data_IF_348733606976
#
_entry.id   IF_348733606976
#
_cell.length_a   1.000
_cell.length_b   1.000
_cell.length_c   1.000
_cell.angle_alpha   90.00
_cell.angle_beta   90.00
_cell.angle_gamma   90.00
#
_symmetry.space_group_name_H-M   'P 1'
#
loop_
_entity.id
_entity.type
_entity.pdbx_description
1 polymer ?
#
# COMPACT_ATOMS: atom_id res chain seq x y z
N UNK A 1 51.34 18.94 -14.94
CA UNK A 1 50.14 19.67 -14.49
C UNK A 1 48.36 18.99 -14.94
N UNK A 2 47.80 18.36 -13.60
CA UNK A 2 46.42 18.12 -13.50
C UNK A 2 45.65 19.42 -13.48
N UNK A 3 44.41 19.02 -15.26
CA UNK A 3 43.47 19.74 -15.31
C UNK A 3 42.22 19.21 -14.58
N UNK A 4 42.11 20.24 -13.50
CA UNK A 4 41.21 19.92 -12.41
C UNK A 4 39.73 19.40 -13.81
N UNK A 5 38.48 18.81 -13.79
CA UNK A 5 37.79 18.74 -14.51
C UNK A 5 36.69 19.38 -13.22
N UNK A 6 36.31 20.40 -13.81
CA UNK A 6 35.01 21.04 -13.71
C UNK A 6 33.65 20.52 -12.77
N UNK A 7 33.55 19.54 -12.28
CA UNK A 7 32.54 19.07 -12.01
C UNK A 7 31.33 20.34 -11.43
N UNK A 8 30.95 20.88 -13.23
CA UNK A 8 29.65 21.35 -13.37
C UNK A 8 28.61 20.28 -12.31
N UNK A 9 27.70 21.09 -11.46
CA UNK A 9 26.83 20.38 -11.01
C UNK A 9 25.32 20.31 -12.05
N UNK A 10 25.69 18.99 -12.27
CA UNK A 10 24.27 18.36 -13.12
C UNK A 10 23.26 18.17 -12.14
N UNK A 11 22.62 19.47 -11.62
CA UNK A 11 21.52 18.86 -11.18
C UNK A 11 20.58 18.66 -12.19
N UNK A 12 20.91 17.59 -12.91
CA UNK A 12 20.06 16.52 -13.47
C UNK A 12 18.83 16.58 -13.03
N UNK A 13 17.66 17.24 -13.21
CA UNK A 13 15.94 17.35 -12.39
C UNK A 13 15.96 15.74 -13.55
N UNK A 14 16.15 14.45 -12.60
CA UNK A 14 15.63 12.87 -13.50
C UNK A 14 14.38 13.38 -13.18
N UNK A 15 13.93 13.31 -14.26
CA UNK A 15 11.70 13.34 -14.31
C UNK A 15 12.01 11.94 -14.47
N UNK A 16 11.83 11.05 -13.59
CA UNK A 16 11.32 9.60 -13.48
C UNK A 16 10.15 9.23 -14.11
N UNK A 17 10.45 8.35 -14.91
CA UNK A 17 8.90 8.35 -15.78
C UNK A 17 7.56 7.89 -14.72
N UNK A 18 5.98 8.28 -14.98
CA UNK A 18 4.99 8.01 -13.78
C UNK A 18 4.81 6.27 -13.82
N UNK A 19 5.26 5.47 -14.59
CA UNK A 19 5.86 4.47 -14.81
C UNK A 19 6.65 4.21 -13.70
N UNK A 20 7.74 4.53 -13.79
CA UNK A 20 8.99 3.96 -12.65
C UNK A 20 8.84 4.57 -11.68
N UNK A 21 7.98 5.41 -10.96
CA UNK A 21 7.49 5.20 -9.74
C UNK A 21 7.03 4.58 -9.37
N UNK A 22 5.55 3.66 -10.24
CA UNK A 22 4.88 2.78 -9.52
C UNK A 22 5.61 1.59 -10.01
N UNK A 23 6.14 1.22 -10.32
CA UNK A 23 7.70 0.05 -10.61
C UNK A 23 8.52 -0.20 -9.29
N UNK A 24 8.93 1.02 -9.10
CA UNK A 24 9.44 1.02 -7.37
C UNK A 24 8.36 0.65 -6.13
N UNK A 25 6.78 1.15 -6.69
CA UNK A 25 5.83 0.71 -5.77
C UNK A 25 5.78 -0.88 -5.26
N UNK A 26 5.90 -1.90 -6.97
CA UNK A 26 5.24 -2.85 -7.24
C UNK A 26 6.86 -4.03 -7.03
N UNK A 27 7.66 -3.08 -6.61
CA UNK A 27 9.05 -4.07 -5.99
C UNK A 27 9.02 -4.42 -4.87
N UNK A 28 8.63 -2.81 -4.21
CA UNK A 28 8.09 -2.97 -2.63
C UNK A 28 6.86 -4.01 -2.43
N UNK A 29 6.15 -3.87 -3.27
CA UNK A 29 4.85 -4.73 -3.07
C UNK A 29 5.61 -6.11 -3.18
N UNK A 30 6.36 -6.82 -4.44
CA UNK A 30 7.04 -8.27 -4.16
C UNK A 30 7.60 -8.67 -2.97
N UNK A 31 8.58 -7.55 -2.71
CA UNK A 31 9.41 -8.06 -2.12
C UNK A 31 9.01 -8.45 0.00
N UNK A 32 7.85 -7.56 -0.14
CA UNK A 32 7.27 -8.28 1.21
C UNK A 32 6.54 -9.48 1.65
N UNK A 33 6.68 -10.13 0.09
CA UNK A 33 6.00 -11.65 -0.08
C UNK A 33 4.30 -11.25 0.45
N UNK A 34 3.78 -10.80 -0.76
CA UNK A 34 2.17 -9.83 -0.64
C UNK A 34 0.57 -11.50 -0.24
N UNK A 35 1.46 -12.48 -0.52
CA UNK A 35 0.53 -13.78 -0.55
C UNK A 35 -0.15 -13.91 -1.57
N UNK A 36 -0.83 -15.15 -1.81
CA UNK A 36 -2.12 -15.55 -2.72
C UNK A 36 -2.92 -14.34 -3.30
N UNK A 37 -3.16 -13.95 -4.57
CA UNK A 37 -3.88 -12.80 -5.08
C UNK A 37 -5.11 -13.92 -5.33
N UNK A 38 -6.40 -13.91 -5.18
CA UNK A 38 -7.47 -14.30 -4.98
C UNK A 38 -7.39 -15.10 -6.33
N UNK A 39 -7.78 -16.51 -6.36
CA UNK A 39 -7.81 -17.53 -7.74
C UNK A 39 -9.42 -17.01 -8.79
N UNK A 40 -9.46 -15.69 -8.86
CA UNK A 40 -10.78 -15.70 -9.76
C UNK A 40 -9.74 -14.86 -10.90
N UNK A 41 -10.68 -15.40 -12.42
CA UNK A 41 -9.94 -14.91 -13.93
C UNK A 41 -10.10 -13.30 -13.56
N UNK A 42 -10.12 -12.48 -12.89
CA UNK A 42 -9.88 -10.83 -12.91
C UNK A 42 -8.83 -10.11 -12.48
N UNK A 43 -7.50 -10.87 -12.43
CA UNK A 43 -6.07 -10.20 -12.30
C UNK A 43 -5.98 -9.11 -11.65
N UNK A 44 -6.40 -9.18 -10.01
CA UNK A 44 -6.28 -8.23 -9.28
C UNK A 44 -5.05 -7.26 -8.72
N UNK A 45 -4.55 -6.71 -9.34
CA UNK A 45 -3.38 -6.26 -8.43
C UNK A 45 -1.97 -6.84 -9.11
N UNK A 46 -1.72 -8.60 -8.36
CA UNK A 46 -0.06 -8.85 -8.73
C UNK A 46 0.06 -9.08 -10.17
N UNK A 47 -1.41 -9.18 -11.17
CA UNK A 47 -0.74 -9.20 -12.99
C UNK A 47 -0.52 -7.85 -13.84
N UNK A 48 -1.25 -6.58 -12.66
CA UNK A 48 -0.96 -5.94 -13.27
C UNK A 48 0.17 -5.30 -12.54
N UNK A 49 0.72 -5.16 -11.98
CA UNK A 49 2.46 -5.08 -10.97
C UNK A 49 3.30 -6.00 -11.45
N UNK A 50 2.93 -7.38 -12.12
CA UNK A 50 3.62 -8.08 -13.23
C UNK A 50 4.07 -7.33 -14.16
N UNK A 51 3.24 -6.63 -14.91
CA UNK A 51 3.05 -5.98 -16.39
C UNK A 51 3.57 -4.91 -15.99
N UNK A 52 3.51 -3.94 -15.15
CA UNK A 52 3.85 -2.98 -14.90
C UNK A 52 5.70 -2.80 -14.97
N UNK A 53 6.10 -3.93 -14.27
CA UNK A 53 7.68 -4.18 -14.01
C UNK A 53 8.47 -5.04 -15.78
N UNK A 54 7.17 -5.93 -16.37
CA UNK A 54 7.37 -6.04 -17.74
C UNK A 54 7.63 -4.96 -18.83
N UNK A 55 8.34 -5.41 -19.76
CA UNK A 55 8.48 -4.31 -21.39
C UNK A 55 6.98 -3.77 -21.89
N UNK A 56 5.91 -4.37 -21.65
CA UNK A 56 4.53 -4.29 -22.32
C UNK A 56 3.96 -2.66 -21.96
N UNK A 57 3.56 -2.44 -22.73
CA UNK A 57 2.82 -0.98 -22.60
C UNK A 57 1.85 -1.37 -21.31
N UNK A 58 1.24 -0.10 -20.62
CA UNK A 58 0.10 0.14 -19.67
C UNK A 58 -0.41 1.30 -19.93
N UNK A 59 -1.81 2.02 -20.02
CA UNK A 59 -2.51 2.80 -19.74
C UNK A 59 -2.08 3.94 -18.96
N UNK A 60 -2.23 4.73 -18.77
CA UNK A 60 -2.01 5.78 -17.39
C UNK A 60 -3.62 5.51 -16.71
N UNK A 61 -4.97 5.19 -17.17
CA UNK A 61 -5.88 4.78 -16.42
C UNK A 61 -5.42 3.56 -15.75
N UNK A 62 -5.03 2.21 -16.19
CA UNK A 62 -4.07 1.24 -15.47
C UNK A 62 -2.95 1.64 -14.91
N UNK A 63 -2.08 2.62 -14.79
CA UNK A 63 -1.31 2.92 -14.14
C UNK A 63 -1.55 3.74 -12.69
N UNK A 64 -2.54 4.46 -13.60
CA UNK A 64 -3.35 5.06 -11.65
C UNK A 64 -4.08 4.16 -11.05
N UNK A 65 -4.60 3.26 -11.30
CA UNK A 65 -5.75 1.63 -10.67
C UNK A 65 -4.25 1.15 -9.93
N UNK A 66 -3.06 0.99 -10.33
CA UNK A 66 -2.04 -0.24 -9.98
C UNK A 66 -1.90 0.99 -9.23
N UNK A 67 -1.02 1.69 -9.17
CA UNK A 67 -0.92 3.29 -8.12
C UNK A 67 -1.44 3.18 -6.48
N UNK A 68 -2.60 3.39 -6.95
CA UNK A 68 -3.96 3.08 -5.82
C UNK A 68 -3.90 2.23 -4.95
N UNK A 69 -3.73 0.93 -5.98
CA UNK A 69 -4.06 -0.60 -5.34
C UNK A 69 -2.53 -0.98 -4.31
N UNK A 70 -1.34 -0.48 -4.75
CA UNK A 70 -0.04 -0.51 -4.33
C UNK A 70 -0.13 0.02 -2.88
N UNK A 71 -0.42 1.61 -3.15
CA UNK A 71 -0.21 2.56 -1.53
C UNK A 71 -0.97 1.61 -1.03
N UNK A 72 -2.63 1.08 -1.19
CA UNK A 72 -2.96 0.44 0.52
C UNK A 72 -2.43 -0.74 0.22
N UNK A 73 -1.83 -2.05 -0.55
CA UNK A 73 -1.12 -2.94 0.21
C UNK A 73 0.05 -2.10 0.77
N UNK A 74 0.93 -1.53 0.14
CA UNK A 74 2.19 -1.36 0.88
C UNK A 74 2.45 -0.90 2.24
N UNK A 75 1.35 0.36 1.95
CA UNK A 75 0.93 1.58 3.19
C UNK A 75 0.65 0.42 4.53
N UNK A 76 -0.47 -0.73 4.60
CA UNK A 76 -1.28 -2.37 5.03
C UNK A 76 0.11 -2.68 6.17
N UNK A 77 0.69 -3.09 5.20
CA UNK A 77 1.78 -4.42 5.63
C UNK A 77 2.96 -3.48 5.98
N UNK A 78 3.53 -1.97 5.75
CA UNK A 78 3.98 -1.17 6.51
C UNK A 78 3.76 -0.73 8.16
N UNK A 79 2.27 -0.65 8.04
CA UNK A 79 1.66 -0.52 9.22
C UNK A 79 1.51 -1.72 10.16
N UNK A 80 1.06 -2.95 9.86
CA UNK A 80 1.23 -3.78 10.57
C UNK A 80 2.98 -3.90 11.16
N UNK A 81 3.84 -3.96 10.71
CA UNK A 81 5.27 -3.91 10.78
C UNK A 81 5.36 -2.87 11.98
N UNK A 82 4.90 -1.69 11.40
CA UNK A 82 5.29 -0.35 12.81
C UNK A 82 4.46 -0.69 13.94
N UNK A 83 2.84 -1.28 14.19
CA UNK A 83 2.42 -1.22 15.43
C UNK A 83 2.95 -2.75 15.89
N UNK A 84 3.79 -3.45 15.22
CA UNK A 84 4.38 -4.65 16.12
C UNK A 84 5.72 -3.76 16.94
N UNK A 85 5.93 -3.20 16.19
CA UNK A 85 7.78 -2.45 16.78
C UNK A 85 7.27 -1.25 17.43
N UNK A 86 5.95 -0.27 17.17
CA UNK A 86 5.45 0.38 18.31
C UNK A 86 5.47 -0.38 19.37
N UNK A 87 4.57 -1.80 19.49
CA UNK A 87 3.67 -1.95 20.50
C UNK A 87 4.90 -2.81 21.43
N UNK A 88 6.15 -3.21 21.03
CA UNK A 88 7.19 -3.51 21.32
C UNK A 88 6.75 -5.14 21.93
N UNK A 89 6.63 -5.17 21.14
CA UNK A 89 6.27 -7.35 20.98
C UNK A 89 7.01 -7.63 20.25
N UNK A 90 7.48 -9.11 20.54
CA UNK A 90 7.91 -10.17 19.31
C UNK A 90 6.91 -10.15 18.67
N UNK A 91 7.29 -10.34 16.59
CA UNK A 91 6.23 -10.91 15.97
C UNK A 91 6.48 -12.24 16.17
N UNK A 92 5.42 -13.33 15.53
CA UNK A 92 5.06 -14.16 15.54
C UNK A 92 6.21 -14.79 14.38
N UNK A 93 6.04 -14.33 13.36
CA UNK A 93 7.42 -14.91 12.59
C UNK A 93 7.85 -13.33 12.00
N UNK A 94 8.93 -13.54 10.61
CA UNK A 94 8.94 -12.41 9.58
C UNK A 94 7.61 -12.12 8.62
N UNK A 95 7.25 -10.70 8.65
CA UNK A 95 6.33 -10.87 7.86
C UNK A 95 6.28 -11.42 6.23
N UNK A 96 7.43 -11.55 6.04
CA UNK A 96 7.67 -12.22 4.83
C UNK A 96 7.05 -13.80 4.56
N UNK A 97 7.82 -14.66 6.07
CA UNK A 97 7.07 -15.89 5.85
C UNK A 97 5.67 -16.25 6.48
N UNK A 98 4.82 -15.04 7.28
CA UNK A 98 3.70 -15.01 7.64
C UNK A 98 2.67 -15.20 6.01
N UNK A 99 2.27 -16.80 6.07
CA UNK A 99 1.48 -17.28 5.56
C UNK A 99 0.09 -17.16 6.19
N UNK A 100 -1.09 -16.65 5.54
CA UNK A 100 -2.29 -16.33 6.62
C UNK A 100 -3.33 -17.11 5.64
N UNK A 101 -2.89 -18.22 4.68
CA UNK A 101 -3.46 -19.78 3.54
C UNK A 101 -3.39 -20.85 4.74
N UNK A 102 -1.79 -20.77 5.45
CA UNK A 102 -1.81 -22.08 5.93
C UNK A 102 -2.26 -21.57 7.23
N UNK A 103 -2.80 -21.72 8.43
CA UNK A 103 -3.50 -21.36 9.55
C UNK A 103 -1.85 -22.19 10.61
N UNK A 104 -0.47 -21.71 10.89
CA UNK A 104 0.46 -22.45 11.37
C UNK A 104 -0.03 -23.28 12.97
N UNK A 105 -0.84 -22.37 13.58
CA UNK A 105 -1.07 -22.08 14.44
C UNK A 105 -2.26 -22.24 14.96
N UNK A 106 -3.25 -23.55 14.42
CA UNK A 106 -4.64 -23.86 15.02
C UNK A 106 -5.82 -23.03 16.62
N UNK A 107 -4.27 -22.82 16.90
CA UNK A 107 -4.65 -22.64 18.87
C UNK A 107 -4.91 -20.83 18.86
N UNK A 108 -3.85 -20.47 18.28
CA UNK A 108 -3.60 -18.92 18.03
C UNK A 108 -5.11 -18.64 17.10
N UNK A 109 -5.60 -19.34 16.48
CA UNK A 109 -6.90 -19.34 15.71
C UNK A 109 -7.82 -19.15 16.71
N UNK A 110 -8.49 -20.67 16.90
CA UNK A 110 -9.31 -20.43 18.30
C UNK A 110 -8.98 -19.90 19.10
N UNK A 111 -8.00 -19.21 19.30
CA UNK A 111 -7.85 -18.26 20.57
C UNK A 111 -8.61 -17.04 20.16
N UNK A 112 -8.25 -16.60 19.13
CA UNK A 112 -9.17 -15.22 18.13
C UNK A 112 -10.63 -15.27 18.15
N UNK A 113 -10.62 -16.13 18.06
CA UNK A 113 -12.29 -16.31 17.73
C UNK A 113 -12.80 -16.38 19.08
N UNK A 114 -12.86 -17.00 19.94
CA UNK A 114 -13.06 -17.17 21.61
C UNK A 114 -12.83 -15.55 22.54
N UNK A 115 -11.82 -15.60 21.98
CA UNK A 115 -11.58 -13.86 22.93
C UNK A 115 -12.42 -12.49 22.12
N UNK A 116 -12.84 -12.51 20.67
CA UNK A 116 -13.01 -11.78 19.73
C UNK A 116 -12.26 -10.82 19.56
N UNK A 117 -11.30 -11.15 19.39
CA UNK A 117 -9.58 -10.54 18.92
C UNK A 117 -10.07 -9.72 17.87
N UNK A 118 -10.50 -10.96 16.37
CA UNK A 118 -10.40 -11.02 14.80
C UNK A 118 -11.06 -8.91 15.12
N UNK A 119 -12.33 -8.95 15.87
CA UNK A 119 -13.40 -8.30 15.57
C UNK A 119 -13.12 -7.18 16.57
N UNK A 120 -12.52 -7.02 17.55
CA UNK A 120 -11.84 -6.13 17.94
C UNK A 120 -11.24 -4.91 17.11
N UNK A 121 -9.83 -5.82 16.43
CA UNK A 121 -9.23 -5.21 15.43
C UNK A 121 -9.66 -4.60 14.22
N UNK A 122 -10.76 -5.37 13.99
CA UNK A 122 -11.60 -4.65 12.31
C UNK A 122 -11.98 -3.41 13.03
N UNK A 123 -12.97 -3.22 14.32
CA UNK A 123 -13.63 -2.39 14.71
C UNK A 123 -12.45 -1.31 15.15
N UNK A 124 -11.10 -1.38 15.39
CA UNK A 124 -10.10 -0.13 16.18
C UNK A 124 -10.04 0.61 14.76
N UNK A 125 -10.02 -0.02 13.25
CA UNK A 125 -9.94 0.84 12.62
C UNK A 125 -8.66 1.11 12.26
N UNK A 126 -7.63 0.76 12.55
CA UNK A 126 -6.19 0.78 12.40
C UNK A 126 -5.34 0.66 10.93
N UNK A 127 -6.34 0.10 10.21
CA UNK A 127 -5.70 -0.11 8.96
C UNK A 127 -6.64 0.75 7.71
N UNK A 128 -6.19 1.42 6.85
CA UNK A 128 -6.74 1.95 5.89
C UNK A 128 -8.00 1.36 5.17
N UNK A 129 -9.26 1.98 5.78
CA UNK A 129 -10.36 1.45 5.55
C UNK A 129 -11.07 1.60 3.66
N UNK A 130 -10.14 1.63 2.98
CA UNK A 130 -10.25 2.72 1.76
C UNK A 130 -10.02 1.47 0.44
N UNK A 131 -11.20 1.04 0.01
CA UNK A 131 -10.91 -0.03 -1.12
C UNK A 131 -10.52 1.21 -2.86
N UNK A 132 -9.07 1.74 -2.47
CA UNK A 132 -9.22 3.44 -3.59
C UNK A 132 -9.04 2.53 -4.96
N UNK A 133 -8.58 1.38 -4.97
CA UNK A 133 -9.03 0.58 -6.37
C UNK A 133 -9.86 -0.16 -6.83
N UNK A 134 -10.62 -0.65 -5.85
CA UNK A 134 -12.16 -1.40 -6.21
C UNK A 134 -11.37 -3.24 -6.03
N UNK A 135 -10.67 -3.55 -5.15
CA UNK A 135 -9.66 -4.17 -4.75
C UNK A 135 -10.22 -5.53 -3.34
N UNK A 136 -9.71 -6.25 -3.28
CA UNK A 136 -10.48 -6.57 -2.30
C UNK A 136 -9.61 -6.53 -1.36
N UNK A 137 -10.10 -6.55 0.09
CA UNK A 137 -9.59 -6.04 1.17
C UNK A 137 -8.38 -7.05 1.47
N UNK A 138 -6.73 -6.43 1.96
CA UNK A 138 -5.59 -7.27 1.92
C UNK A 138 -5.75 -7.72 3.66
N UNK A 139 -6.15 -8.95 3.95
CA UNK A 139 -6.18 -9.71 5.07
C UNK A 139 -4.85 -9.92 6.64
N UNK A 140 -3.75 -10.21 5.00
CA UNK A 140 -2.75 -10.49 5.86
C UNK A 140 -2.16 -9.65 6.69
N UNK A 141 -1.67 -8.58 6.10
CA UNK A 141 -1.32 -7.25 7.84
C UNK A 141 -2.10 -7.28 9.23
N UNK A 142 -3.40 -7.76 8.42
CA UNK A 142 -4.39 -7.57 10.24
C UNK A 142 -4.01 -9.21 10.67
N UNK A 143 -4.16 -9.89 9.96
CA UNK A 143 -3.82 -10.99 10.53
C UNK A 143 -2.50 -11.37 11.26
N UNK A 144 -1.44 -11.05 10.86
CA UNK A 144 0.06 -10.82 11.02
C UNK A 144 -0.01 -10.12 12.80
N UNK A 145 -0.82 -9.03 12.79
CA UNK A 145 -1.03 -8.37 13.74
C UNK A 145 -1.12 -8.94 15.08
N UNK A 146 -2.82 -9.41 14.60
CA UNK A 146 -3.49 -10.39 15.13
C UNK A 146 -2.74 -11.63 16.25
N UNK A 147 -2.36 -12.73 14.98
CA UNK A 147 -1.84 -13.50 15.84
C UNK A 147 -0.32 -13.36 16.18
N UNK A 148 0.36 -12.19 15.95
CA UNK A 148 1.81 -11.57 17.38
C UNK A 148 1.17 -10.92 18.50
N UNK A 149 -0.43 -10.17 18.12
CA UNK A 149 -0.51 -9.82 19.89
C UNK A 149 -0.91 -11.19 20.50
N UNK A 150 -1.74 -12.28 19.97
CA UNK A 150 -2.37 -13.53 20.91
C UNK A 150 -0.70 -14.38 21.03
N UNK A 151 -0.31 -14.39 20.22
CA UNK A 151 1.49 -15.15 20.52
C UNK A 151 2.29 -14.58 21.72
N UNK A 152 2.01 -13.82 22.08
CA UNK A 152 2.68 -12.59 23.00
C UNK A 152 2.07 -12.51 24.49
N UNK A 153 0.53 -13.26 24.37
CA UNK A 153 -0.20 -13.49 25.29
C UNK A 153 -1.26 -12.37 25.90
N UNK A 154 -1.55 -11.26 24.78
CA UNK A 154 -1.96 -10.09 24.90
C UNK A 154 -3.35 -10.30 24.47
N UNK A 155 -4.22 -10.50 25.48
CA UNK A 155 -5.69 -10.75 25.36
C UNK A 155 -6.54 -9.40 25.52
N UNK A 156 -7.53 -9.76 24.74
CA UNK A 156 -8.21 -8.23 25.16
C UNK A 156 -9.01 -7.61 26.53
N UNK A 157 -8.71 -6.26 26.35
CA UNK A 157 -8.57 -5.84 28.17
C UNK A 157 -7.24 -4.84 28.00
N UNK A 158 -7.21 -4.16 29.29
CA UNK A 158 -6.32 -2.91 29.23
C UNK A 158 -4.87 -3.07 28.88
N UNK A 159 -4.49 -3.79 28.70
CA UNK A 159 -3.06 -4.24 27.47
C UNK A 159 -2.77 -4.75 26.50
N UNK A 160 -3.98 -4.80 25.88
CA UNK A 160 -4.63 -5.09 24.52
C UNK A 160 -4.85 -3.68 23.97
N UNK A 161 -6.16 -2.58 24.99
CA UNK A 161 -6.42 -1.88 24.29
C UNK A 161 -5.28 -0.69 24.27
N UNK A 162 -4.14 -0.67 25.26
CA UNK A 162 -2.99 0.25 25.22
C UNK A 162 -1.92 -0.15 24.37
N UNK A 163 -1.93 -1.83 23.93
CA UNK A 163 -0.95 -1.65 22.49
C UNK A 163 -2.06 -1.02 21.35
N UNK A 164 -3.66 -1.47 21.45
CA UNK A 164 -4.14 -0.93 20.25
C UNK A 164 -3.98 1.05 20.04
N UNK A 165 -3.88 1.58 21.30
CA UNK A 165 -3.78 3.44 20.79
C UNK A 165 -2.67 4.02 20.39
N UNK A 166 -1.68 2.67 20.34
CA UNK A 166 -0.33 2.98 20.16
C UNK A 166 -0.17 2.93 18.39
N UNK A 167 -1.28 1.57 18.15
CA UNK A 167 -1.02 1.61 16.79
C UNK A 167 -2.28 2.07 16.24
N UNK A 168 -3.17 3.46 16.77
CA UNK A 168 -4.11 4.65 15.85
C UNK A 168 -2.83 5.87 16.21
N UNK A 169 -2.00 5.54 17.13
CA UNK A 169 -0.91 6.72 16.80
C UNK A 169 -0.20 6.86 16.01
N UNK A 170 0.69 5.63 15.32
CA UNK A 170 1.56 5.20 14.36
C UNK A 170 0.29 5.51 12.94
N UNK A 171 -1.08 4.72 13.30
CA UNK A 171 -1.83 5.14 11.62
C UNK A 171 -1.71 6.89 11.28
N UNK A 172 -2.43 7.48 12.95
CA UNK A 172 -2.37 8.41 12.35
C UNK A 172 -1.10 9.70 11.90
N UNK A 173 0.09 8.94 12.12
CA UNK A 173 1.44 9.74 11.02
C UNK A 173 1.73 8.93 9.95
N UNK A 174 0.65 8.03 10.01
CA UNK A 174 1.64 7.28 8.20
C UNK A 174 0.69 7.62 7.18
N UNK A 175 -0.72 7.84 7.32
CA UNK A 175 -1.90 7.92 6.78
C UNK A 175 -1.81 9.06 5.69
N UNK A 176 -1.21 10.21 5.55
CA UNK A 176 -1.24 11.06 5.39
C UNK A 176 -1.28 10.85 3.80
N UNK A 177 -0.60 10.33 3.19
CA UNK A 177 -0.80 9.87 1.73
C UNK A 177 -2.11 9.71 1.31
N UNK A 178 -2.95 8.94 1.81
CA UNK A 178 -4.23 8.16 2.00
C UNK A 178 -5.12 9.83 2.02
N UNK A 179 -5.01 10.60 2.93
CA UNK A 179 -5.68 12.16 3.15
C UNK A 179 -5.25 12.88 1.67
N UNK A 180 -4.03 12.76 1.38
CA UNK A 180 -3.85 13.24 -0.28
C UNK A 180 -4.68 12.86 -1.48
N UNK A 181 -4.61 11.50 -1.28
CA UNK A 181 -5.40 10.73 -2.70
C UNK A 181 -6.98 11.16 -2.30
N UNK A 182 -7.59 11.10 -0.76
CA UNK A 182 -8.71 11.47 -0.78
C UNK A 182 -9.19 12.85 -1.10
N UNK A 183 -8.03 13.97 -0.67
CA UNK A 183 -8.44 15.41 -1.33
C UNK A 183 -8.74 15.57 -2.47
N UNK A 184 -7.63 14.54 -3.66
CA UNK A 184 -7.60 14.85 -4.89
C UNK A 184 -8.93 14.51 -5.75
N UNK A 185 -9.37 12.72 -5.10
CA UNK A 185 -10.61 12.34 -5.43
C UNK A 185 -12.10 13.40 -5.13
N UNK A 186 -12.08 14.40 -4.12
CA UNK A 186 -13.28 14.92 -3.68
C UNK A 186 -13.02 16.16 -4.99
N UNK A 187 -11.88 16.88 -5.34
CA UNK A 187 -11.60 17.78 -6.24
C UNK A 187 -12.10 17.21 -7.49
N UNK A 188 -11.66 16.09 -7.70
CA UNK A 188 -11.78 15.30 -9.30
C UNK A 188 -13.72 15.31 -9.28
N UNK A 189 -14.61 15.00 -8.48
CA UNK A 189 -15.81 15.23 -8.19
C UNK A 189 -16.55 16.06 -8.34
N UNK A 190 -15.79 17.28 -7.39
CA UNK A 190 -16.69 18.62 -7.63
C UNK A 190 -16.42 18.93 -9.06
N UNK A 191 -15.57 18.83 -9.45
CA UNK A 191 -15.55 18.99 -11.24
C UNK A 191 -16.11 18.46 -12.17
N UNK A 192 -16.15 17.00 -12.10
CA UNK A 192 -16.77 15.90 -13.05
C UNK A 192 -17.60 14.69 -11.22
N UNK A 193 -19.04 15.26 -10.87
CA UNK A 193 -19.46 14.21 -10.07
C UNK A 193 -19.35 13.08 -10.30
N UNK A 194 -19.43 12.58 -11.69
CA UNK A 194 -19.68 10.86 -13.01
C UNK A 194 -18.04 10.56 -13.00
N UNK A 195 -16.90 11.23 -12.21
CA UNK A 195 -15.65 10.39 -13.06
C UNK A 195 -15.90 9.24 -12.26
N UNK A 196 -15.07 7.89 -12.90
CA UNK A 196 -14.17 7.09 -12.33
C UNK A 196 -13.19 7.40 -12.01
N UNK A 197 -13.55 7.56 -10.64
CA UNK A 197 -12.06 7.53 -9.51
C UNK A 197 -10.98 6.48 -9.24
N UNK A 198 -11.17 5.25 -9.77
CA UNK A 198 -10.37 4.03 -9.61
C UNK A 198 -9.38 4.38 -10.48
N UNK A 199 -9.46 4.57 -11.36
CA UNK A 199 -8.39 4.88 -12.07
C UNK A 199 -7.94 6.27 -13.14
N UNK A 200 -8.57 7.49 -12.01
CA UNK A 200 -8.12 8.85 -12.34
C UNK A 200 -6.77 9.36 -12.85
N UNK A 201 -6.06 9.58 -13.72
CA UNK A 201 -4.97 10.25 -13.88
C UNK A 201 -4.41 11.00 -13.14
N UNK A 202 -5.34 11.98 -12.40
CA UNK A 202 -5.00 12.67 -11.72
C UNK A 202 -4.39 12.16 -10.13
N UNK A 203 -4.62 11.23 -10.01
CA UNK A 203 -4.71 10.28 -8.80
C UNK A 203 -3.47 9.07 -8.58
N UNK A 204 -2.34 9.19 -9.92
CA UNK A 204 -1.04 9.19 -10.22
C UNK A 204 -0.19 10.30 -8.99
N UNK A 205 -0.50 11.08 -9.52
CA UNK A 205 0.41 12.85 -8.90
C UNK A 205 0.18 12.20 -7.23
N UNK A 206 -1.09 12.14 -6.63
CA UNK A 206 -1.10 12.08 -5.08
C UNK A 206 -0.60 10.36 -4.35
N UNK A 207 -0.85 9.15 -5.60
CA UNK A 207 -1.02 8.35 -5.09
C UNK A 207 0.92 7.57 -4.85
N UNK A 208 1.36 8.42 -5.68
CA UNK A 208 2.76 7.94 -5.98
C UNK A 208 3.88 9.33 -5.62
N UNK A 209 3.39 10.31 -4.73
CA UNK A 209 4.32 11.60 -4.13
C UNK A 209 4.73 12.16 -5.63
N UNK A 210 4.25 12.51 -7.13
CA UNK A 210 4.79 12.73 -7.91
C UNK A 210 5.18 14.09 -8.10
N UNK A 211 4.42 15.30 -7.28
CA UNK A 211 4.77 16.82 -7.49
C UNK A 211 6.00 17.36 -7.09
N UNK A 212 7.04 16.37 -6.90
CA UNK A 212 7.76 17.21 -6.50
C UNK A 212 9.66 16.55 -7.58
N UNK A 213 9.07 15.55 -8.71
CA UNK A 213 10.44 14.86 -9.60
C UNK A 213 9.39 15.01 -11.12
N UNK A 214 8.37 15.59 -11.06
CA UNK A 214 8.30 14.90 -13.00
C UNK A 214 7.38 16.56 -13.15
N UNK A 215 7.61 17.48 -14.06
CA UNK A 215 6.67 17.75 -15.36
C UNK A 215 6.58 16.64 -16.36
N UNK A 216 5.20 16.48 -16.54
CA UNK A 216 4.72 15.14 -17.32
C UNK A 216 4.56 16.19 -18.91
N UNK A 217 5.57 15.28 -19.75
CA UNK A 217 5.70 15.70 -21.22
C UNK A 217 4.30 14.93 -21.86
N UNK A 218 3.10 15.33 -21.67
CA UNK A 218 2.28 14.73 -22.93
C UNK A 218 3.08 14.40 -24.09
N UNK A 219 2.58 12.63 -24.31
CA UNK A 219 2.46 12.84 -25.89
C UNK A 219 1.89 12.03 -25.79
N UNK A 220 1.35 12.48 -27.26
CA UNK A 220 0.24 11.85 -28.36
C UNK A 220 0.82 10.93 -29.48
N UNK A 221 0.39 9.64 -29.33
CA UNK A 221 0.75 8.89 -29.64
C UNK A 221 -0.79 7.64 -30.19
N UNK A 222 -0.67 7.87 -31.81
CA UNK A 222 -2.19 7.44 -32.32
C UNK A 222 -3.62 7.47 -32.18
N UNK A 223 -3.55 9.39 -31.40
CA UNK A 223 -4.48 9.49 -30.47
C UNK A 223 -5.05 9.56 -29.44
N UNK A 224 -4.10 8.83 -28.49
CA UNK A 224 -4.13 8.10 -27.19
C UNK A 224 -3.37 9.16 -26.59
N UNK A 225 -3.25 9.57 -25.16
CA UNK A 225 -2.36 10.13 -24.57
C UNK A 225 -1.41 9.38 -23.85
N UNK A 226 -0.61 8.99 -24.13
CA UNK A 226 0.85 8.28 -23.87
C UNK A 226 1.63 9.11 -23.01
N UNK A 227 1.79 9.03 -21.24
CA UNK A 227 2.26 9.17 -20.61
C UNK A 227 3.97 8.99 -20.09
#
# INVERSE_FOLDING_TARGET
MASIIDIESANENFNISPRDAVRREALRYFSSNPGMDTAAPNVGLHNSACTCLSARDMSVQDLARLSLGLLDRNTSIKLAQKYIEAMGISPICDYSDFDCTFSPNKDLWQLAIQTGTTQIILDAQIFPSVNLAGNRRHTKPRRFLEQSLLAAGILPGDKFDRKMGLAESVMEKEITVFRDVEAARKQILIGNPQADTRGHPELLLASCGIDQELGYDKREICGKLVY
#
